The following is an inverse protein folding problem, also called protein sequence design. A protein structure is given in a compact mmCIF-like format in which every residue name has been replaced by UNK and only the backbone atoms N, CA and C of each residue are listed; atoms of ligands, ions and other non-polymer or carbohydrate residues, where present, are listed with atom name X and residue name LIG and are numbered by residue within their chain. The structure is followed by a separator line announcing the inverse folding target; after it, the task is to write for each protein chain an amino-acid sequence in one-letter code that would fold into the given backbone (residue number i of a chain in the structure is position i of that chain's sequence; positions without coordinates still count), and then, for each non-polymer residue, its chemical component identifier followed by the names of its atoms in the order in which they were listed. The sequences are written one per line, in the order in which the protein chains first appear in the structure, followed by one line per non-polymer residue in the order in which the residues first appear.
data_IF_201487345898
#
_entry.id   IF_201487345898
#
_cell.length_a   1.000
_cell.length_b   1.000
_cell.length_c   1.000
_cell.angle_alpha   90.00
_cell.angle_beta   90.00
_cell.angle_gamma   90.00
#
_symmetry.space_group_name_H-M   'P 1'
#
loop_
_entity.id
_entity.type
_entity.pdbx_description
1 polymer ?
#
# COMPACT_ATOMS: atom_id res chain seq x y z
N UNK A 1 8.23 -17.99 -10.55
CA UNK A 1 8.37 -17.68 -12.22
C UNK A 1 7.51 -18.43 -13.04
N UNK A 2 7.48 -17.99 -14.35
CA UNK A 2 6.75 -18.47 -15.29
C UNK A 2 5.15 -18.01 -15.84
N UNK A 3 5.15 -17.12 -15.09
CA UNK A 3 3.33 -16.61 -15.56
C UNK A 3 3.87 -14.67 -14.48
N UNK A 4 3.09 -13.88 -15.33
CA UNK A 4 2.84 -12.65 -15.09
C UNK A 4 2.62 -12.24 -13.86
N UNK A 5 2.89 -11.28 -13.39
CA UNK A 5 2.58 -10.77 -12.11
C UNK A 5 0.95 -10.27 -12.22
N UNK A 6 0.12 -10.25 -11.31
CA UNK A 6 -1.13 -9.79 -11.01
C UNK A 6 -0.97 -8.85 -10.05
N UNK A 7 -1.89 -7.24 -10.01
CA UNK A 7 -2.19 -6.10 -9.72
C UNK A 7 -2.65 -5.71 -9.69
N UNK A 8 -3.82 -4.74 -8.50
CA UNK A 8 -4.52 -3.74 -8.60
C UNK A 8 -4.25 -2.18 -8.07
N UNK A 9 -5.11 -1.80 -8.65
CA UNK A 9 -4.83 -0.20 -8.21
C UNK A 9 -6.47 -0.59 -7.00
N UNK A 10 -6.32 0.18 -5.49
CA UNK A 10 -7.03 0.00 -4.64
C UNK A 10 -8.46 0.98 -4.94
N UNK A 11 -9.53 0.96 -4.74
CA UNK A 11 -11.10 1.87 -4.99
C UNK A 11 -11.67 1.54 -4.07
N UNK A 12 -12.55 2.65 -3.23
CA UNK A 12 -12.32 4.14 -4.63
C UNK A 12 -11.15 4.78 -4.28
N UNK A 13 -11.33 5.63 -5.49
CA UNK A 13 -9.95 6.40 -5.80
C UNK A 13 -9.62 6.90 -4.49
N UNK A 14 -10.75 8.02 -3.99
CA UNK A 14 -10.38 8.70 -2.64
C UNK A 14 -11.56 8.38 -1.22
N UNK A 15 -11.29 9.23 -0.80
CA UNK A 15 -12.48 9.17 0.70
C UNK A 15 -12.42 7.65 1.51
N UNK A 16 -11.48 6.85 1.50
CA UNK A 16 -11.38 5.18 2.60
C UNK A 16 -10.27 6.15 3.42
N UNK A 17 -10.89 5.85 4.57
CA UNK A 17 -9.85 5.47 5.67
C UNK A 17 -8.23 4.71 6.02
N UNK A 18 -7.21 5.07 6.66
CA UNK A 18 -6.25 4.27 6.75
C UNK A 18 -6.47 2.60 6.80
N UNK A 19 -7.21 2.58 8.05
CA UNK A 19 -7.71 1.33 8.29
C UNK A 19 -8.26 0.50 7.18
N UNK A 20 -9.63 1.06 6.53
CA UNK A 20 -10.05 0.36 5.65
C UNK A 20 -9.39 0.40 4.53
N UNK A 21 -8.39 1.08 3.95
CA UNK A 21 -7.58 1.18 3.11
C UNK A 21 -6.65 -0.32 3.59
N UNK A 22 -6.15 -0.42 4.45
CA UNK A 22 -4.95 -1.94 4.97
C UNK A 22 -6.22 -2.50 4.81
N UNK A 23 -7.78 -2.79 5.33
CA UNK A 23 -8.20 -4.21 4.91
C UNK A 23 -8.15 -4.53 3.21
N UNK A 24 -8.89 -3.12 2.36
CA UNK A 24 -9.02 -3.55 1.03
C UNK A 24 -7.32 -4.62 0.30
N UNK A 25 -6.43 -3.75 0.75
CA UNK A 25 -5.11 -4.38 0.39
C UNK A 25 -5.30 -5.87 0.79
N UNK A 26 -5.14 -5.61 2.16
CA UNK A 26 -5.13 -7.29 3.08
C UNK A 26 -6.31 -8.39 2.17
N UNK A 27 -7.10 -7.91 1.38
CA UNK A 27 -8.18 -8.85 0.78
C UNK A 27 -7.92 -9.52 -0.45
N UNK A 28 -7.19 -7.90 -0.89
CA UNK A 28 -6.61 -8.31 -2.25
C UNK A 28 -5.35 -9.17 -2.42
N UNK A 29 -4.62 -8.73 -1.67
CA UNK A 29 -3.17 -10.11 -1.70
C UNK A 29 -3.17 -11.49 -1.19
N UNK A 30 -4.30 -11.57 0.00
CA UNK A 30 -4.97 -12.74 0.50
C UNK A 30 -5.54 -13.73 -0.64
N UNK A 31 -6.03 -12.87 -1.35
CA UNK A 31 -6.60 -13.41 -2.19
C UNK A 31 -6.30 -13.92 -3.95
N UNK A 32 -5.12 -13.47 -3.71
CA UNK A 32 -3.93 -14.22 -4.62
C UNK A 32 -3.28 -13.14 -5.70
N UNK A 33 -3.50 -11.80 -5.58
CA UNK A 33 -2.85 -10.98 -5.92
C UNK A 33 -1.30 -11.18 -6.02
N UNK A 34 -0.33 -10.46 -6.37
CA UNK A 34 1.22 -10.10 -6.01
C UNK A 34 1.06 -8.99 -5.89
N UNK A 35 0.74 -8.06 -6.10
CA UNK A 35 0.86 -6.39 -5.91
C UNK A 35 -0.43 -5.72 -5.49
N UNK A 36 -0.35 -4.65 -4.58
CA UNK A 36 -1.51 -3.77 -5.21
C UNK A 36 -0.94 -2.57 -5.06
N UNK A 37 -1.62 -1.44 -5.14
CA UNK A 37 -1.33 -0.02 -5.26
C UNK A 37 -2.00 1.41 -4.77
N UNK A 38 -1.69 2.23 -4.19
CA UNK A 38 -1.68 2.96 -4.58
C UNK A 38 -2.64 3.65 -5.65
N UNK A 39 -3.46 4.68 -5.42
CA UNK A 39 -3.96 5.13 -6.78
C UNK A 39 -3.39 6.80 -6.92
N UNK A 40 -3.19 7.14 -8.24
CA UNK A 40 -2.07 7.70 -7.94
C UNK A 40 -2.60 9.82 -7.16
N UNK A 41 -3.96 9.49 -7.22
CA UNK A 41 -4.06 10.84 -6.44
C UNK A 41 -4.27 10.96 -5.12
N UNK A 42 -3.73 9.43 -4.46
CA UNK A 42 -3.63 9.07 -2.58
C UNK A 42 -2.27 9.49 -2.87
N UNK A 43 -2.22 10.66 -1.81
CA UNK A 43 -0.89 11.37 -1.42
C UNK A 43 -1.15 11.56 0.22
N UNK A 44 -1.59 12.49 0.89
CA UNK A 44 -1.57 12.74 2.08
C UNK A 44 -2.78 14.05 2.10
N UNK A 45 -3.91 13.32 2.48
CA UNK A 45 -5.55 14.18 2.47
C UNK A 45 -5.85 13.88 4.00
N UNK A 46 -6.82 15.43 4.21
CA UNK A 46 -7.07 15.07 5.26
C UNK A 46 -8.19 13.91 5.57
N UNK A 47 -8.45 13.12 5.02
CA UNK A 47 -9.22 12.45 5.42
C UNK A 47 -8.44 10.63 5.37
N UNK A 48 -6.92 10.75 5.34
CA UNK A 48 -5.73 9.95 5.10
C UNK A 48 -4.47 10.16 5.12
N UNK A 49 -4.09 9.74 6.08
CA UNK A 49 -2.83 10.75 6.31
C UNK A 49 -1.96 9.78 5.86
N UNK A 50 -0.41 9.96 4.58
CA UNK A 50 0.08 9.08 4.62
C UNK A 50 0.91 7.77 5.41
N UNK A 51 1.27 8.25 6.42
CA UNK A 51 1.71 7.53 7.42
C UNK A 51 1.14 6.66 7.68
N UNK A 52 -0.18 6.81 8.41
CA UNK A 52 -1.46 5.70 8.46
C UNK A 52 -1.60 5.00 7.94
N UNK A 53 -1.72 5.46 6.55
CA UNK A 53 -1.87 4.38 5.23
C UNK A 53 -0.65 3.36 5.05
N UNK A 54 0.46 3.98 5.22
CA UNK A 54 1.64 3.07 4.97
C UNK A 54 2.08 1.67 6.58
N UNK A 55 1.74 2.92 7.80
CA UNK A 55 1.61 1.61 8.72
C UNK A 55 0.77 0.33 8.43
N UNK A 56 -0.66 0.63 8.07
CA UNK A 56 -1.86 -0.36 8.16
C UNK A 56 -1.81 -1.67 6.84
N UNK A 57 -1.12 -0.99 6.06
CA UNK A 57 -0.60 -1.29 4.45
C UNK A 57 0.59 -2.28 4.48
N UNK A 58 1.47 -2.00 5.91
CA UNK A 58 2.61 -3.01 6.04
C UNK A 58 1.74 -4.16 7.31
N UNK A 59 1.02 -3.69 7.49
CA UNK A 59 0.12 -4.85 8.55
C UNK A 59 -0.57 -5.80 7.35
N UNK A 60 -1.13 -5.13 6.76
CA UNK A 60 -2.03 -6.30 5.51
C UNK A 60 -0.95 -7.13 4.63
N UNK A 61 0.12 -6.61 4.54
CA UNK A 61 0.94 -7.23 3.16
C UNK A 61 1.85 -8.60 4.39
N UNK A 62 2.14 -7.76 5.76
CA UNK A 62 2.96 -8.97 6.28
C UNK A 62 1.98 -9.98 6.84
N UNK A 63 0.79 -9.58 7.44
CA UNK A 63 -0.50 -10.62 7.66
C UNK A 63 -0.96 -12.02 6.34
N UNK A 64 -0.94 -10.84 5.36
CA UNK A 64 -0.99 -11.61 3.55
C UNK A 64 -0.39 -12.43 3.62
N UNK A 65 0.92 -12.31 3.53
CA UNK A 65 2.33 -13.37 3.21
C UNK A 65 2.40 -14.14 4.44
N UNK A 66 2.06 -14.01 5.58
CA UNK A 66 2.12 -14.88 6.29
C UNK A 66 1.08 -15.96 6.64
N UNK A 67 -0.01 -15.95 6.04
CA UNK A 67 -1.11 -16.92 5.85
C UNK A 67 -1.34 -17.43 4.28
N UNK A 68 -0.62 -16.89 3.34
CA UNK A 68 -0.13 -17.39 2.17
C UNK A 68 0.92 -17.90 1.65
N UNK A 69 1.97 -18.12 2.79
CA UNK A 69 3.53 -18.07 2.44
C UNK A 69 4.16 -17.80 0.61
N UNK A 70 3.37 -16.52 -0.04
CA UNK A 70 4.13 -16.08 -1.07
C UNK A 70 4.57 -14.61 -0.69
N UNK A 71 5.26 -14.28 -1.04
CA UNK A 71 5.79 -12.78 -1.06
C UNK A 71 5.16 -11.67 -1.68
N UNK A 72 4.27 -10.89 -0.85
CA UNK A 72 3.76 -9.37 -1.08
C UNK A 72 4.12 -8.54 -1.08
N UNK A 73 3.45 -7.50 -2.21
CA UNK A 73 4.01 -6.06 -2.39
C UNK A 73 2.76 -4.79 -2.27
N UNK A 74 3.06 -3.74 -1.73
CA UNK A 74 2.15 -2.51 -2.76
C UNK A 74 2.87 -1.37 -2.79
N UNK A 75 2.63 -0.83 -3.42
CA UNK A 75 2.95 0.45 -4.79
C UNK A 75 2.70 1.79 -3.81
N UNK A 76 3.78 1.87 -2.34
CA UNK A 76 3.13 3.06 -1.21
C UNK A 76 3.71 4.06 -2.50
N UNK A 77 2.38 5.23 -2.54
CA UNK A 77 2.66 7.04 -3.64
C UNK A 77 3.57 7.54 -2.28
N UNK A 78 4.76 7.87 -2.66
CA UNK A 78 5.90 8.36 -1.90
C UNK A 78 5.18 9.93 -2.50
N UNK A 79 5.01 10.54 -3.59
CA UNK A 79 4.28 11.96 -4.48
C UNK A 79 4.61 12.71 -3.34
N UNK A 80 4.72 13.82 -3.63
CA UNK A 80 4.88 14.95 -2.90
C UNK A 80 4.92 16.19 -3.20
N UNK A 81 4.90 16.99 -2.21
CA UNK A 81 4.78 18.48 -2.92
C UNK A 81 6.32 19.00 -3.38
N UNK A 82 7.41 18.55 -2.35
CA UNK A 82 8.75 18.86 -2.53
C UNK A 82 9.49 17.58 -2.40
N UNK A 83 10.77 17.55 -3.00
CA UNK A 83 11.66 16.25 -2.95
C UNK A 83 12.14 15.96 -1.64
N UNK A 84 12.23 16.86 -0.21
CA UNK A 84 12.92 16.39 0.47
C UNK A 84 11.23 15.62 1.41
N UNK A 85 9.86 16.03 1.06
CA UNK A 85 8.72 15.31 2.13
C UNK A 85 8.79 13.81 1.15
N UNK A 86 9.12 13.88 -0.50
CA UNK A 86 9.06 12.99 -1.04
C UNK A 86 10.05 10.95 -0.38
N UNK A 87 11.17 12.06 -0.11
CA UNK A 87 12.44 11.49 0.34
C UNK A 87 12.25 10.81 2.33
N UNK A 88 11.13 11.79 2.77
CA UNK A 88 10.45 11.66 3.92
C UNK A 88 10.13 10.25 4.17
N UNK A 89 9.02 10.48 2.90
CA UNK A 89 7.98 8.96 2.63
C UNK A 89 8.60 7.91 2.29
N UNK A 90 9.27 8.03 0.97
CA UNK A 90 10.48 6.91 0.73
C UNK A 90 11.26 6.26 1.71
N UNK A 91 11.82 6.82 2.74
CA UNK A 91 12.63 6.13 3.47
C UNK A 91 11.56 5.75 4.88
N UNK A 92 10.27 6.13 5.37
CA UNK A 92 9.62 5.57 5.84
C UNK A 92 8.93 4.43 5.31
N UNK A 93 8.89 4.17 4.02
CA UNK A 93 8.51 3.01 3.58
C UNK A 93 9.75 1.40 3.72
N UNK A 94 10.93 2.23 3.13
CA UNK A 94 11.80 1.51 3.02
C UNK A 94 12.19 0.50 4.71
N UNK A 95 11.88 1.82 6.16
CA UNK A 95 11.98 1.10 7.13
C UNK A 95 10.98 0.70 7.81
N UNK A 96 10.05 0.18 6.78
CA UNK A 96 8.78 -0.49 7.52
C UNK A 96 8.85 -2.27 6.62
N UNK A 97 9.85 -2.12 6.00
CA UNK A 97 10.43 -3.29 4.62
C UNK A 97 9.58 -3.38 3.44
#
# INVERSE_FOLDING_TARGET
YGRPLLGCTIKPKLGLSAKNYGRAVYECLRGGLDFTKDDENVNSQPFMRWRDRFLFVAEAIYKSQAETGEIKGHYLNATAATCEDMMKRAQCAKDLG
#
